data_IF_933597955161
#
_entry.id   IF_933597955161
#
_cell.length_a   1.000
_cell.length_b   1.000
_cell.length_c   1.000
_cell.angle_alpha   90.00
_cell.angle_beta   90.00
_cell.angle_gamma   90.00
#
_symmetry.space_group_name_H-M   'P 1'
#
loop_
_entity.id
_entity.type
_entity.pdbx_description
1 polymer ?
#
# COMPACT_ATOMS: atom_id res chain seq x y z
N UNK A 1 -27.17 1.83 -1.26
CA UNK A 1 -26.26 1.74 -0.31
C UNK A 1 -25.32 0.77 0.11
N UNK A 2 -23.83 0.99 -0.26
CA UNK A 2 -23.35 0.01 0.09
C UNK A 2 -22.83 0.44 1.26
N UNK A 3 -22.58 -1.10 2.25
CA UNK A 3 -23.05 -1.26 3.39
C UNK A 3 -21.32 -1.46 4.17
N UNK A 4 -21.50 -0.32 5.18
CA UNK A 4 -20.00 0.01 5.63
C UNK A 4 -18.99 -1.09 5.91
N UNK A 5 -17.76 -1.65 5.98
CA UNK A 5 -17.48 -2.65 6.88
C UNK A 5 -17.28 -2.67 7.88
N UNK A 6 -18.10 -3.65 8.89
CA UNK A 6 -18.10 -4.03 10.31
C UNK A 6 -16.19 -3.91 10.58
N UNK A 7 -16.26 -3.72 12.36
CA UNK A 7 -14.99 -3.40 12.54
C UNK A 7 -14.34 -5.12 12.13
N UNK A 8 -14.90 -6.35 12.22
CA UNK A 8 -14.48 -8.08 12.26
C UNK A 8 -14.17 -7.87 10.76
N UNK A 9 -15.13 -7.20 9.92
CA UNK A 9 -15.14 -7.38 8.27
C UNK A 9 -13.49 -6.61 7.70
N UNK A 10 -13.52 -5.92 8.65
CA UNK A 10 -12.24 -4.71 8.37
C UNK A 10 -11.15 -5.70 8.67
N UNK A 11 -10.85 -5.80 10.08
CA UNK A 11 -9.77 -6.84 10.41
C UNK A 11 -9.54 -8.10 9.17
N UNK A 12 -10.47 -9.06 8.87
CA UNK A 12 -10.64 -9.48 7.75
C UNK A 12 -9.34 -9.51 6.28
N UNK A 13 -10.34 -8.25 5.91
CA UNK A 13 -9.92 -7.12 4.81
C UNK A 13 -8.40 -7.28 5.15
N UNK A 14 -7.94 -6.70 5.80
CA UNK A 14 -6.68 -6.57 6.22
C UNK A 14 -5.67 -7.57 6.34
N UNK A 15 -5.89 -8.37 7.27
CA UNK A 15 -5.22 -10.01 6.96
C UNK A 15 -5.09 -10.52 5.65
N UNK A 16 -6.53 -10.83 5.06
CA UNK A 16 -6.23 -11.04 3.52
C UNK A 16 -5.63 -10.44 2.82
N UNK A 17 -6.22 -9.16 2.41
CA UNK A 17 -5.25 -8.50 1.56
C UNK A 17 -3.65 -7.92 1.65
N UNK A 18 -3.31 -8.27 2.85
CA UNK A 18 -1.72 -8.45 3.77
C UNK A 18 -1.11 -9.85 2.66
N UNK A 19 -1.74 -10.91 3.31
CA UNK A 19 -1.29 -12.37 2.63
C UNK A 19 -1.07 -12.05 0.85
N UNK A 20 -2.22 -11.89 0.34
CA UNK A 20 -2.42 -11.63 -1.07
C UNK A 20 -1.54 -10.50 -1.80
N UNK A 21 -1.00 -8.87 -1.09
CA UNK A 21 0.22 -8.64 -1.50
C UNK A 21 1.41 -8.68 -1.13
N UNK A 22 1.50 -9.58 -0.43
CA UNK A 22 2.62 -10.21 0.26
C UNK A 22 2.96 -11.36 -0.60
N UNK A 23 2.64 -12.06 -1.44
CA UNK A 23 2.27 -12.89 -2.36
C UNK A 23 3.24 -12.00 -3.96
N UNK A 24 2.42 -11.62 -4.07
CA UNK A 24 2.82 -10.66 -5.26
C UNK A 24 3.99 -9.90 -5.44
N UNK A 25 4.27 -9.01 -4.10
CA UNK A 25 5.42 -8.41 -3.87
C UNK A 25 6.63 -9.33 -4.00
N UNK A 26 6.55 -10.95 -3.80
CA UNK A 26 7.47 -11.89 -3.21
C UNK A 26 7.82 -12.34 -4.42
N UNK A 27 6.95 -12.17 -5.75
CA UNK A 27 7.03 -12.41 -7.21
C UNK A 27 7.87 -11.43 -8.07
N UNK A 28 7.81 -10.73 -7.18
CA UNK A 28 8.35 -9.40 -7.95
C UNK A 28 7.58 -8.19 -8.60
N UNK A 29 5.94 -8.46 -8.64
CA UNK A 29 4.88 -7.67 -8.81
C UNK A 29 4.71 -6.59 -8.13
N UNK A 30 4.60 -5.21 -8.80
CA UNK A 30 3.17 -4.39 -7.86
C UNK A 30 1.89 -4.39 -8.02
N UNK A 31 1.50 -4.22 -6.77
CA UNK A 31 -0.14 -3.86 -6.65
C UNK A 31 -0.61 -2.77 -6.79
N UNK A 32 -1.61 -2.73 -7.55
CA UNK A 32 -2.31 -1.02 -7.51
C UNK A 32 -4.20 -1.58 -7.63
N UNK A 33 -4.59 -0.98 -6.77
CA UNK A 33 -6.12 -0.69 -6.49
C UNK A 33 -6.68 0.30 -6.89
N UNK A 34 -7.99 0.68 -7.46
CA UNK A 34 -8.35 2.18 -7.06
C UNK A 34 -9.18 2.50 -5.86
N UNK A 35 -9.00 3.15 -5.13
CA UNK A 35 -9.39 3.70 -3.26
C UNK A 35 -10.02 5.34 -3.92
N UNK A 36 -11.06 5.53 -2.56
CA UNK A 36 -11.01 6.28 -2.24
C UNK A 36 -10.20 7.22 -1.05
N UNK A 37 -10.61 8.33 -0.44
CA UNK A 37 -10.21 8.60 -0.09
C UNK A 37 -10.12 8.43 1.67
N UNK A 38 -11.59 7.52 2.06
CA UNK A 38 -12.42 7.12 3.18
C UNK A 38 -11.29 5.55 3.15
N UNK A 39 -10.94 4.71 2.19
CA UNK A 39 -9.96 3.77 2.68
C UNK A 39 -8.73 4.01 2.57
N UNK A 40 -8.13 4.95 1.89
CA UNK A 40 -6.76 5.15 1.56
C UNK A 40 -5.78 4.56 3.40
N UNK A 41 -6.24 5.20 4.39
CA UNK A 41 -5.87 4.94 5.67
C UNK A 41 -5.69 3.55 6.09
N UNK A 42 -7.19 2.23 5.28
CA UNK A 42 -6.70 1.34 5.52
C UNK A 42 -5.90 0.41 4.78
N UNK A 43 -5.17 1.06 3.34
CA UNK A 43 -4.43 0.23 2.64
C UNK A 43 -2.95 0.69 3.19
N UNK A 44 -2.95 2.19 3.69
CA UNK A 44 -1.58 2.30 4.47
C UNK A 44 -1.48 1.32 5.49
N UNK A 45 -2.13 0.84 6.40
CA UNK A 45 -2.51 -0.11 7.28
C UNK A 45 -1.88 -1.43 6.84
N UNK A 46 -2.28 -1.73 5.79
CA UNK A 46 -2.14 -2.84 4.88
C UNK A 46 -0.68 -3.28 4.35
N UNK A 47 -0.38 -1.96 3.99
CA UNK A 47 0.96 -1.47 3.39
C UNK A 47 2.61 -2.11 4.56
N UNK A 48 2.15 -1.70 5.65
CA UNK A 48 2.61 -1.57 7.03
C UNK A 48 3.11 -2.99 7.22
N UNK A 49 1.79 -4.04 7.40
CA UNK A 49 1.28 -5.15 7.78
C UNK A 49 2.30 -6.11 6.34
N UNK A 50 2.34 -5.53 5.13
CA UNK A 50 2.87 -6.73 4.38
C UNK A 50 4.08 -6.05 4.57
N UNK A 51 5.11 -5.17 4.64
CA UNK A 51 6.20 -5.18 5.15
C UNK A 51 6.43 -5.48 6.34
N UNK A 52 6.18 -5.41 7.62
CA UNK A 52 6.18 -6.50 8.84
C UNK A 52 6.38 -7.89 8.54
N UNK A 53 5.62 -8.69 7.59
CA UNK A 53 5.34 -9.73 6.84
C UNK A 53 6.62 -9.80 6.22
N UNK A 54 6.75 -9.34 5.00
CA UNK A 54 7.83 -9.79 4.01
C UNK A 54 9.23 -9.59 4.69
N UNK A 55 9.30 -8.67 6.05
CA UNK A 55 10.35 -8.31 7.28
C UNK A 55 11.57 -7.94 5.78
N UNK A 56 10.98 -6.76 5.10
CA UNK A 56 11.98 -5.49 4.48
C UNK A 56 10.88 -4.43 4.07
N UNK A 57 11.44 -3.47 3.92
CA UNK A 57 10.50 -2.00 3.53
C UNK A 57 9.59 -2.13 2.00
N UNK A 58 8.65 -1.48 1.85
CA UNK A 58 7.30 -1.49 0.72
C UNK A 58 6.96 -0.24 0.90
N UNK A 59 7.00 0.45 -0.41
CA UNK A 59 6.57 1.45 -0.53
C UNK A 59 4.88 1.49 -0.76
N UNK A 60 4.40 2.30 -0.26
CA UNK A 60 2.46 2.32 -0.16
C UNK A 60 2.30 4.01 -0.70
N UNK A 61 2.03 4.50 -1.59
CA UNK A 61 1.45 5.55 -2.02
C UNK A 61 0.02 5.46 -2.88
N UNK A 62 -0.89 7.42 -2.80
CA UNK A 62 -2.15 7.38 -3.65
C UNK A 62 -1.80 8.74 -4.27
N UNK A 63 -2.31 8.38 -5.64
CA UNK A 63 -2.28 9.85 -6.62
C UNK A 63 -3.85 10.49 -6.32
N UNK A 64 -4.87 10.00 -4.92
CA UNK A 64 -6.37 10.42 -4.93
C UNK A 64 -7.24 9.74 -5.67
N UNK A 65 -6.54 8.75 -6.37
CA UNK A 65 -7.36 7.50 -7.33
C UNK A 65 -7.38 6.17 -7.07
N UNK A 66 -5.67 5.98 -6.76
CA UNK A 66 -5.21 4.48 -7.39
C UNK A 66 -4.43 4.61 -5.95
N UNK A 67 -4.08 3.60 -5.38
CA UNK A 67 -3.17 2.97 -4.38
C UNK A 67 -2.12 1.90 -5.16
N UNK A 68 -1.17 2.86 -5.09
CA UNK A 68 0.20 1.40 -5.38
C UNK A 68 0.61 1.12 -4.00
N UNK A 69 1.18 -0.09 -4.02
CA UNK A 69 2.28 -1.21 -3.41
C UNK A 69 2.71 -1.35 -4.22
N UNK A 70 4.37 -1.37 -3.70
CA UNK A 70 5.78 -1.63 -4.70
C UNK A 70 6.92 -2.22 -3.73
N UNK A 71 7.87 -2.91 -3.44
CA UNK A 71 9.37 -3.23 -2.89
C UNK A 71 9.84 -1.78 -3.17
N UNK A 72 10.43 -1.30 -2.91
CA UNK A 72 11.89 0.12 -2.91
C UNK A 72 12.13 -0.69 -4.48
N UNK A 73 12.82 0.56 -5.50
CA UNK A 73 13.67 0.48 -6.33
C UNK A 73 15.17 0.05 -5.87
N UNK A 74 16.02 -0.99 -5.83
CA UNK A 74 17.22 -0.84 -5.42
C UNK A 74 18.50 0.25 -5.31
N UNK A 75 17.86 1.11 -5.61
CA UNK A 75 18.60 2.66 -6.25
C UNK A 75 17.85 3.09 -4.66
N UNK A 76 16.96 3.03 -4.25
CA UNK A 76 16.36 4.23 -3.17
C UNK A 76 16.74 3.70 -1.75
N UNK A 77 17.52 2.43 -1.39
CA UNK A 77 17.74 2.49 -0.26
C UNK A 77 18.78 2.53 0.26
N UNK A 78 19.69 3.30 -0.91
CA UNK A 78 21.35 4.24 -0.69
C UNK A 78 21.15 5.48 -0.63
N UNK A 79 20.15 6.08 0.00
CA UNK A 79 19.99 7.45 0.10
C UNK A 79 19.60 8.29 -1.15
N UNK A 80 18.47 8.67 -1.43
CA UNK A 80 17.80 9.82 -1.90
C UNK A 80 16.52 10.33 -1.82
N UNK A 81 16.56 11.98 -1.78
CA UNK A 81 15.73 12.55 -0.86
C UNK A 81 14.16 12.33 -1.33
N UNK A 82 13.33 11.95 -0.64
CA UNK A 82 11.79 12.84 -0.63
C UNK A 82 11.93 13.62 -1.73
N UNK A 83 10.91 13.38 -2.54
CA UNK A 83 10.29 13.81 -3.66
C UNK A 83 9.47 14.76 -3.55
N UNK A 84 9.84 15.89 -2.82
CA UNK A 84 9.02 16.80 -2.97
C UNK A 84 8.76 17.29 -4.69
N UNK A 85 7.54 17.12 -5.15
CA UNK A 85 7.39 17.68 -6.36
C UNK A 85 5.84 18.12 -5.54
N UNK A 86 5.93 19.60 -5.23
CA UNK A 86 5.01 20.58 -5.19
C UNK A 86 5.26 20.80 -6.89
N UNK A 87 4.44 21.86 -7.28
CA UNK A 87 4.24 22.39 -8.71
C UNK A 87 3.36 22.07 -9.92
N UNK A 88 2.50 22.84 -10.34
CA UNK A 88 2.13 23.96 -10.45
C UNK A 88 0.53 24.35 -10.56
N UNK A 89 -0.03 25.88 -10.33
CA UNK A 89 0.39 27.11 -10.57
C UNK A 89 0.69 28.18 -9.90
#
# INVERSE_FOLDING_TARGET
MPTPLTPDEKIQFKRGMTDFIAQKLAAGESFRVSTTAELEPLYHEVTSMVSARLGRPVTGFTNGRDFFISLPQADELTGGPAQVTARQD
#
